data_IF_908207279521
#
_entry.id   IF_908207279521
#
_cell.length_a   1.000
_cell.length_b   1.000
_cell.length_c   1.000
_cell.angle_alpha   90.00
_cell.angle_beta   90.00
_cell.angle_gamma   90.00
#
_symmetry.space_group_name_H-M   'P 1'
#
loop_
_entity.id
_entity.type
_entity.pdbx_description
1 polymer ?
#
# COMPACT_ATOMS: atom_id res chain seq x y z
N UNK A 1 -18.48 -16.60 -25.09
CA UNK A 1 -18.74 -17.48 -23.62
C UNK A 1 -17.11 -17.83 -24.00
N UNK A 2 -16.19 -17.88 -22.67
CA UNK A 2 -14.50 -18.49 -22.29
C UNK A 2 -14.97 -19.39 -21.74
N UNK A 3 -14.28 -20.59 -21.40
CA UNK A 3 -14.40 -22.18 -20.53
C UNK A 3 -14.04 -22.04 -19.28
N UNK A 4 -14.98 -22.24 -18.25
CA UNK A 4 -14.48 -22.28 -16.96
C UNK A 4 -13.11 -22.89 -17.08
N UNK A 5 -12.14 -22.50 -15.73
CA UNK A 5 -11.60 -23.27 -15.57
C UNK A 5 -11.83 -24.46 -14.67
N UNK A 6 -12.34 -25.15 -15.57
CA UNK A 6 -12.81 -26.66 -15.00
C UNK A 6 -12.04 -27.90 -15.83
N UNK A 7 -10.49 -28.58 -14.35
CA UNK A 7 -9.90 -29.27 -15.10
C UNK A 7 -8.37 -29.26 -14.78
N UNK A 8 -7.77 -29.50 -13.40
CA UNK A 8 -6.27 -29.26 -13.09
C UNK A 8 -5.49 -29.85 -14.34
N UNK A 9 -5.73 -30.33 -15.03
CA UNK A 9 -4.68 -30.96 -15.88
C UNK A 9 -3.66 -30.13 -16.78
N UNK A 10 -3.83 -28.46 -16.62
CA UNK A 10 -2.75 -27.90 -16.89
C UNK A 10 -2.18 -26.35 -16.16
N UNK A 11 -2.41 -26.70 -14.75
CA UNK A 11 -2.42 -25.39 -14.25
C UNK A 11 -0.96 -24.70 -14.61
N UNK A 12 -0.08 -25.27 -14.50
CA UNK A 12 1.24 -24.50 -14.93
C UNK A 12 1.02 -23.87 -16.32
N UNK A 13 0.88 -24.47 -17.35
CA UNK A 13 0.54 -23.57 -18.86
C UNK A 13 -0.64 -22.55 -18.46
N UNK A 14 -1.63 -22.98 -17.37
CA UNK A 14 -2.18 -21.57 -17.58
C UNK A 14 -1.32 -20.39 -16.59
N UNK A 15 -1.14 -20.67 -15.87
CA UNK A 15 -0.44 -19.43 -15.14
C UNK A 15 0.21 -18.61 -15.47
N UNK A 16 1.11 -18.77 -16.79
CA UNK A 16 1.51 -17.36 -17.32
C UNK A 16 0.05 -16.63 -18.12
N UNK A 17 -0.58 -17.36 -18.43
CA UNK A 17 -2.40 -16.37 -18.48
C UNK A 17 -2.69 -15.08 -17.41
N UNK A 18 -1.98 -15.85 -16.05
CA UNK A 18 -3.52 -15.42 -14.94
C UNK A 18 -1.89 -14.58 -14.55
N UNK A 19 -1.01 -14.38 -14.56
CA UNK A 19 -0.05 -13.18 -14.38
C UNK A 19 0.08 -12.19 -15.46
N UNK A 20 -0.53 -12.95 -16.75
CA UNK A 20 -0.57 -11.73 -17.64
C UNK A 20 -1.86 -10.50 -17.63
N UNK A 21 -2.69 -11.39 -17.08
CA UNK A 21 -3.85 -10.34 -16.62
C UNK A 21 -3.72 -9.44 -15.92
N UNK A 22 -2.92 -9.74 -14.63
CA UNK A 22 -2.60 -8.84 -13.97
C UNK A 22 -1.47 -8.05 -14.13
N UNK A 23 -1.00 -7.46 -15.16
CA UNK A 23 -0.40 -6.72 -15.75
C UNK A 23 1.21 -7.01 -16.04
N UNK A 24 1.26 -8.45 -16.24
CA UNK A 24 2.38 -8.66 -16.61
C UNK A 24 3.63 -8.60 -16.50
N UNK A 25 4.26 -8.44 -17.49
CA UNK A 25 5.90 -8.03 -17.30
C UNK A 25 6.03 -6.45 -16.42
N UNK A 26 5.26 -5.73 -15.98
CA UNK A 26 5.71 -4.58 -15.30
C UNK A 26 6.04 -5.07 -13.73
N UNK A 27 6.22 -6.06 -13.25
CA UNK A 27 6.31 -6.40 -12.14
C UNK A 27 7.60 -7.06 -12.14
N UNK A 28 8.16 -8.48 -13.00
CA UNK A 28 9.34 -8.64 -13.39
C UNK A 28 9.84 -8.64 -14.93
N UNK A 29 9.88 -7.15 -15.03
CA UNK A 29 11.13 -6.97 -16.36
C UNK A 29 12.14 -6.00 -15.96
N UNK A 30 12.67 -6.11 -14.44
CA UNK A 30 13.38 -5.29 -13.75
C UNK A 30 14.33 -5.94 -13.66
N UNK A 31 14.00 -7.27 -14.22
CA UNK A 31 15.82 -8.03 -13.62
C UNK A 31 15.51 -8.46 -12.02
N UNK A 32 14.71 -7.48 -11.33
CA UNK A 32 14.40 -8.14 -9.54
C UNK A 32 13.56 -9.17 -9.43
N UNK A 33 13.94 -9.96 -8.14
CA UNK A 33 13.04 -11.17 -7.97
C UNK A 33 11.90 -10.68 -7.67
N UNK A 34 10.64 -11.49 -7.79
CA UNK A 34 9.45 -11.54 -7.56
C UNK A 34 9.61 -12.47 -5.88
N UNK A 35 9.16 -11.64 -5.51
CA UNK A 35 8.68 -12.40 -3.84
C UNK A 35 7.35 -13.30 -3.86
N UNK A 36 7.43 -14.71 -2.74
CA UNK A 36 6.45 -15.28 -2.89
C UNK A 36 6.50 -15.82 -0.86
N UNK A 37 5.43 -15.22 -0.72
CA UNK A 37 5.04 -15.96 0.40
C UNK A 37 4.87 -17.34 0.80
N UNK A 38 5.13 -17.81 1.68
CA UNK A 38 5.05 -19.74 1.60
C UNK A 38 4.89 -19.97 3.19
N UNK A 39 3.52 -20.57 3.36
CA UNK A 39 3.34 -21.16 4.86
C UNK A 39 3.30 -21.98 4.99
N UNK A 40 4.11 -22.76 4.14
CA UNK A 40 4.11 -24.82 4.03
C UNK A 40 2.95 -25.52 3.56
N UNK A 41 1.91 -24.73 3.63
CA UNK A 41 0.39 -25.39 3.26
C UNK A 41 0.06 -25.32 1.58
N UNK A 42 -0.01 -26.44 1.39
CA UNK A 42 -0.28 -26.74 -0.03
C UNK A 42 -0.86 -25.61 -1.17
N UNK A 43 -1.67 -24.51 -0.52
CA UNK A 43 -1.99 -23.29 -1.67
C UNK A 43 -0.55 -22.59 -2.14
N UNK A 44 -0.12 -22.58 -0.55
CA UNK A 44 1.58 -21.59 -1.05
C UNK A 44 2.65 -22.07 -1.31
N UNK A 45 2.85 -23.69 -1.07
CA UNK A 45 3.82 -24.51 -1.71
C UNK A 45 3.21 -24.42 -3.61
N UNK A 46 2.21 -24.82 -3.79
CA UNK A 46 1.81 -24.65 -5.40
C UNK A 46 2.13 -23.38 -6.27
N UNK A 47 1.67 -22.66 -5.24
CA UNK A 47 1.93 -20.89 -5.76
C UNK A 47 3.54 -20.83 -6.10
N UNK A 48 4.42 -21.46 -5.16
CA UNK A 48 5.80 -20.88 -4.68
C UNK A 48 6.55 -21.68 -6.69
N UNK A 49 6.05 -22.74 -6.69
CA UNK A 49 6.24 -24.05 -7.50
C UNK A 49 6.00 -23.52 -8.70
N UNK A 50 4.76 -23.08 -9.36
CA UNK A 50 4.65 -22.10 -10.44
C UNK A 50 4.55 -21.37 -10.66
N UNK A 51 5.19 -20.18 -9.82
CA UNK A 51 6.08 -18.82 -9.71
C UNK A 51 7.63 -19.23 -10.15
N UNK A 52 8.39 -20.29 -9.60
CA UNK A 52 9.62 -20.77 -10.05
C UNK A 52 9.94 -21.28 -11.06
N UNK A 53 9.40 -21.88 -11.68
CA UNK A 53 8.57 -22.85 -13.04
C UNK A 53 8.60 -21.86 -14.26
N UNK A 54 8.04 -20.61 -13.86
CA UNK A 54 7.29 -19.20 -15.05
C UNK A 54 8.56 -18.43 -14.98
N UNK A 55 8.96 -17.95 -13.72
CA UNK A 55 9.55 -16.40 -13.83
C UNK A 55 11.01 -16.62 -13.74
N UNK A 56 11.54 -15.68 -14.03
CA UNK A 56 13.32 -15.96 -14.11
C UNK A 56 13.74 -15.79 -12.98
N UNK A 57 13.61 -15.23 -11.71
CA UNK A 57 13.91 -14.94 -10.69
C UNK A 57 12.90 -14.86 -9.23
N UNK A 58 12.82 -15.85 -8.38
CA UNK A 58 12.20 -15.64 -7.39
C UNK A 58 12.00 -16.29 -6.23
N UNK A 59 11.98 -15.30 -5.17
CA UNK A 59 12.49 -14.95 -3.38
C UNK A 59 10.96 -15.44 -3.02
N UNK A 60 11.22 -16.91 -1.90
CA UNK A 60 10.53 -17.25 -1.32
C UNK A 60 10.89 -16.79 0.15
N UNK A 61 9.20 -16.03 0.96
CA UNK A 61 9.73 -15.60 2.29
C UNK A 61 8.70 -16.42 3.03
N UNK A 62 9.16 -17.71 4.10
CA UNK A 62 8.58 -17.98 5.15
C UNK A 62 8.39 -17.41 6.66
N UNK A 63 7.33 -16.99 6.88
CA UNK A 63 6.87 -16.19 8.28
C UNK A 63 7.14 -17.62 9.22
N UNK A 64 7.56 -17.42 10.41
CA UNK A 64 7.52 -18.18 11.63
C UNK A 64 6.96 -17.00 12.43
N UNK A 65 6.18 -17.19 12.60
CA UNK A 65 4.95 -16.56 13.82
C UNK A 65 4.94 -16.90 15.31
N UNK A 66 5.34 -17.95 15.47
CA UNK A 66 6.19 -17.90 17.48
C UNK A 66 5.24 -18.51 17.78
N UNK A 67 3.74 -18.31 17.43
CA UNK A 67 2.35 -18.96 17.85
C UNK A 67 2.21 -20.12 18.67
N UNK A 68 2.57 -20.77 18.08
CA UNK A 68 2.93 -22.23 18.94
C UNK A 68 4.20 -22.67 18.62
N UNK A 69 4.47 -24.01 19.65
CA UNK A 69 5.88 -24.36 19.99
C UNK A 69 6.12 -25.09 18.47
N UNK A 70 5.75 -25.50 17.46
CA UNK A 70 5.32 -26.15 16.27
C UNK A 70 6.03 -25.49 15.18
N UNK A 71 5.80 -24.16 15.27
CA UNK A 71 5.77 -22.92 14.37
C UNK A 71 7.33 -22.99 13.39
N UNK A 72 8.10 -22.92 14.51
CA UNK A 72 9.63 -22.93 14.14
C UNK A 72 9.87 -24.34 13.06
N UNK A 73 9.58 -25.35 13.40
CA UNK A 73 10.25 -26.75 12.46
C UNK A 73 9.14 -26.47 11.57
N UNK A 74 7.95 -26.14 11.18
CA UNK A 74 6.88 -26.23 10.64
C UNK A 74 7.69 -25.24 9.40
N UNK A 75 8.34 -24.29 9.59
CA UNK A 75 8.98 -23.15 8.89
C UNK A 75 10.24 -23.73 8.24
N UNK A 76 10.73 -24.21 8.99
CA UNK A 76 12.33 -25.14 8.96
C UNK A 76 12.10 -26.17 7.89
N UNK A 77 11.09 -26.74 7.80
CA UNK A 77 10.69 -28.16 6.49
C UNK A 77 10.21 -27.52 5.23
N UNK A 78 9.59 -26.41 5.70
CA UNK A 78 8.55 -25.49 4.48
C UNK A 78 10.06 -25.03 3.20
N UNK A 79 11.44 -24.32 4.39
CA UNK A 79 12.86 -24.38 3.60
C UNK A 79 13.34 -25.18 2.77
N UNK A 80 13.23 -26.18 3.80
CA UNK A 80 13.64 -27.68 3.26
C UNK A 80 13.12 -28.39 1.67
N UNK A 81 11.75 -27.72 1.70
CA UNK A 81 10.75 -28.21 0.82
C UNK A 81 11.00 -27.00 -0.57
N UNK A 82 11.12 -25.83 -0.32
CA UNK A 82 11.96 -24.89 -0.92
C UNK A 82 12.91 -25.37 -1.46
N UNK A 83 13.94 -25.28 -1.16
CA UNK A 83 15.43 -25.91 -1.58
C UNK A 83 15.47 -27.03 -2.42
N UNK A 84 14.47 -27.90 -2.11
CA UNK A 84 14.32 -29.25 -3.18
C UNK A 84 13.95 -28.76 -4.24
N UNK A 85 13.16 -27.41 -4.33
CA UNK A 85 12.25 -27.04 -5.55
C UNK A 85 13.22 -26.15 -6.61
N UNK A 86 14.47 -25.77 -5.83
CA UNK A 86 15.16 -24.97 -5.88
C UNK A 86 15.06 -23.14 -6.23
N UNK A 87 13.76 -23.17 -5.05
CA UNK A 87 13.67 -21.73 -4.76
C UNK A 87 14.36 -21.13 -3.63
N UNK A 88 15.24 -20.09 -4.23
CA UNK A 88 15.82 -19.49 -2.89
C UNK A 88 15.13 -18.37 -1.52
N UNK A 89 14.93 -19.08 -0.26
CA UNK A 89 14.31 -18.91 0.56
C UNK A 89 14.60 -17.93 1.66
N UNK A 90 14.23 -17.23 2.38
CA UNK A 90 14.20 -16.62 3.53
C UNK A 90 13.13 -16.52 4.77
N UNK A 91 13.98 -17.00 6.06
CA UNK A 91 12.70 -17.20 6.91
C UNK A 91 12.88 -15.85 7.92
N UNK A 92 11.91 -15.31 8.61
CA UNK A 92 11.81 -14.54 8.89
C UNK A 92 10.49 -14.67 10.02
N UNK A 93 11.35 -14.45 11.59
CA UNK A 93 10.72 -14.46 12.20
C UNK A 93 9.79 -13.07 13.40
N UNK A 94 8.87 -13.26 13.68
CA UNK A 94 8.35 -12.47 14.05
C UNK A 94 8.87 -12.95 15.94
N UNK A 95 8.68 -11.58 16.51
CA UNK A 95 8.65 -11.45 17.85
C UNK A 95 7.83 -10.26 18.38
N UNK A 96 7.70 -10.92 19.99
CA UNK A 96 7.10 -9.47 20.49
C UNK A 96 5.39 -9.48 20.07
N UNK A 97 4.64 -10.23 19.71
CA UNK A 97 3.48 -10.06 19.00
C UNK A 97 2.24 -9.94 20.78
N UNK A 98 1.68 -8.53 20.32
CA UNK A 98 0.67 -8.46 21.58
C UNK A 98 -0.03 -9.43 21.99
N UNK A 99 -0.41 -10.04 23.06
CA UNK A 99 -1.64 -10.90 23.14
C UNK A 99 -2.87 -10.79 22.87
N UNK A 100 -3.32 -9.85 22.76
CA UNK A 100 -4.74 -9.03 22.95
C UNK A 100 -4.82 -8.90 21.65
N UNK A 101 -6.02 -9.52 20.58
CA UNK A 101 -5.83 -9.44 19.37
C UNK A 101 -4.88 -10.17 18.52
N UNK A 102 -4.43 -10.97 19.05
CA UNK A 102 -3.31 -12.13 18.60
C UNK A 102 -3.33 -12.22 17.22
N UNK A 103 -4.43 -12.83 16.45
CA UNK A 103 -4.65 -12.93 15.13
C UNK A 103 -4.64 -12.13 14.14
N UNK A 104 -5.21 -10.58 14.70
CA UNK A 104 -5.68 -9.53 14.18
C UNK A 104 -4.35 -9.07 13.80
N UNK A 105 -3.22 -9.13 14.81
CA UNK A 105 -2.03 -8.45 15.06
C UNK A 105 -0.92 -9.51 14.66
N UNK A 106 -1.17 -10.80 14.84
CA UNK A 106 -0.01 -11.71 14.08
C UNK A 106 -0.32 -11.12 12.25
N UNK A 107 -1.71 -11.67 12.26
CA UNK A 107 -1.64 -10.58 10.21
C UNK A 107 -1.40 -9.41 10.22
N UNK A 108 -0.83 -8.51 10.66
CA UNK A 108 -0.28 -7.49 10.38
C UNK A 108 0.75 -7.28 10.28
N UNK A 109 1.66 -8.07 11.57
CA UNK A 109 3.17 -8.08 11.72
C UNK A 109 3.53 -8.99 10.73
N UNK A 110 2.74 -9.98 10.24
CA UNK A 110 3.04 -11.17 9.01
C UNK A 110 3.31 -10.05 8.10
N UNK A 111 2.85 -9.28 7.03
CA UNK A 111 2.59 -8.58 6.37
C UNK A 111 4.02 -7.69 5.94
N UNK A 112 4.04 -6.77 7.82
CA UNK A 112 4.97 -6.10 8.22
C UNK A 112 6.51 -6.75 7.95
N UNK A 113 6.60 -7.71 8.26
CA UNK A 113 7.83 -8.73 7.87
C UNK A 113 8.24 -8.78 6.67
N UNK A 114 7.03 -9.04 5.58
CA UNK A 114 7.28 -9.08 5.04
C UNK A 114 7.55 -8.29 3.59
N UNK A 115 6.56 -6.67 4.34
CA UNK A 115 7.03 -5.91 3.69
C UNK A 115 8.29 -5.42 3.34
N UNK A 116 9.09 -5.91 4.99
CA UNK A 116 10.67 -5.27 5.29
C UNK A 116 11.31 -5.91 4.44
N UNK A 117 11.33 -7.20 4.44
CA UNK A 117 12.19 -8.21 3.67
C UNK A 117 12.00 -7.60 2.27
N UNK A 118 11.04 -7.47 1.55
CA UNK A 118 11.14 -7.62 0.34
C UNK A 118 11.39 -6.03 0.11
N UNK A 119 12.01 -4.99 0.94
CA UNK A 119 12.57 -3.93 0.46
C UNK A 119 14.09 -3.92 0.71
N UNK A 120 14.08 -4.60 1.59
CA UNK A 120 15.81 -5.31 1.79
C UNK A 120 16.21 -5.66 0.22
N UNK A 121 15.56 -6.32 -0.05
CA UNK A 121 15.84 -7.50 -1.14
C UNK A 121 15.36 -6.81 -3.08
N UNK A 122 15.36 -5.27 -2.72
CA UNK A 122 14.50 -4.57 -3.69
C UNK A 122 13.71 -5.60 -4.68
N UNK A 123 12.33 -5.93 -3.76
CA UNK A 123 11.44 -6.65 -4.51
C UNK A 123 10.41 -5.68 -4.41
N UNK A 124 9.71 -5.56 -5.27
CA UNK A 124 8.12 -4.40 -5.81
C UNK A 124 6.96 -5.15 -5.84
N UNK A 125 7.40 -6.68 -6.02
CA UNK A 125 6.23 -7.63 -5.82
C UNK A 125 5.67 -8.86 -4.99
N UNK A 126 4.74 -9.19 -4.52
CA UNK A 126 4.90 -9.79 -3.75
C UNK A 126 3.82 -10.91 -3.68
N UNK A 127 3.90 -11.96 -4.25
CA UNK A 127 2.91 -12.92 -4.49
C UNK A 127 2.27 -13.87 -2.87
N UNK A 128 0.61 -14.00 -2.91
CA UNK A 128 0.12 -14.68 -1.77
C UNK A 128 -1.14 -15.32 -2.46
N UNK A 129 -0.95 -16.99 -2.26
CA UNK A 129 -1.29 -17.60 -2.78
C UNK A 129 -3.23 -17.91 -2.19
N UNK A 130 -3.43 -16.69 -2.07
CA UNK A 130 -5.39 -16.81 -1.65
C UNK A 130 -5.86 -17.12 -4.05
N UNK A 131 -7.28 -18.06 -3.48
CA UNK A 131 -7.46 -18.62 -4.06
C UNK A 131 -8.84 -18.53 -4.04
N UNK A 132 -10.12 -19.66 -4.97
CA UNK A 132 -11.24 -19.20 -4.96
C UNK A 132 -11.99 -19.48 -3.66
N UNK A 133 -11.22 -20.08 -2.75
CA UNK A 133 -12.61 -20.72 -1.67
C UNK A 133 -12.16 -19.21 -0.63
N UNK A 134 -11.01 -18.41 -0.86
CA UNK A 134 -10.80 -17.08 -0.27
C UNK A 134 -11.21 -15.74 -0.82
N UNK A 135 -12.01 -15.88 -1.99
CA UNK A 135 -12.66 -14.93 -2.48
C UNK A 135 -14.48 -15.41 -1.99
N UNK A 136 -14.93 -16.41 -2.06
CA UNK A 136 -16.03 -17.13 -1.15
C UNK A 136 -16.28 -16.48 -0.11
N UNK A 137 -15.10 -16.99 1.17
CA UNK A 137 -15.89 -16.50 2.39
C UNK A 137 -15.19 -14.83 2.50
N UNK A 138 -14.58 -14.45 1.82
CA UNK A 138 -14.08 -12.86 1.64
C UNK A 138 -15.83 -12.08 1.50
N UNK A 139 -16.27 -12.92 0.20
CA UNK A 139 -17.33 -12.20 -0.43
C UNK A 139 -18.57 -12.35 0.79
N UNK A 140 -18.46 -13.78 1.39
CA UNK A 140 -19.53 -13.99 2.33
C UNK A 140 -19.76 -12.90 3.64
N UNK A 141 -18.69 -13.01 4.12
CA UNK A 141 -18.08 -12.24 5.22
C UNK A 141 -18.88 -10.70 4.88
N UNK A 142 -18.35 -10.58 3.51
CA UNK A 142 -18.83 -8.61 3.41
C UNK A 142 -20.28 -8.44 2.68
N UNK A 143 -20.86 -9.97 2.18
CA UNK A 143 -22.47 -9.68 2.19
C UNK A 143 -22.97 -9.61 3.79
N UNK A 144 -22.67 -10.94 4.55
CA UNK A 144 -23.30 -10.64 6.06
C UNK A 144 -23.75 -9.40 7.00
N UNK A 145 -21.95 -8.55 6.70
CA UNK A 145 -21.70 -6.98 7.05
C UNK A 145 -22.71 -5.70 6.66
N UNK A 146 -23.86 -6.06 5.24
CA UNK A 146 -24.41 -5.43 4.40
C UNK A 146 -23.66 -4.55 3.54
N UNK A 147 -22.50 -4.98 2.96
CA UNK A 147 -22.10 -4.29 2.16
C UNK A 147 -22.75 -4.11 0.51
N UNK A 148 -22.55 -2.81 0.14
CA UNK A 148 -23.21 -2.70 -0.81
C UNK A 148 -22.41 -3.02 -2.44
N UNK A 149 -23.08 -3.65 -3.29
CA UNK A 149 -22.96 -4.83 -4.21
C UNK A 149 -20.93 -4.71 -4.62
N UNK A 150 -20.53 -3.43 -4.93
CA UNK A 150 -19.03 -3.04 -4.70
C UNK A 150 -18.30 -3.58 -3.89
N UNK A 151 -18.55 -3.24 -2.50
CA UNK A 151 -17.82 -3.78 -1.28
C UNK A 151 -18.01 -5.16 -1.59
N UNK A 152 -18.89 -6.07 -2.41
CA UNK A 152 -19.16 -7.23 -2.05
C UNK A 152 -17.86 -8.42 -3.47
N UNK A 153 -16.78 -7.48 -4.15
CA UNK A 153 -15.91 -7.59 -5.11
C UNK A 153 -15.10 -8.54 -4.80
N UNK A 154 -14.94 -9.32 -3.42
CA UNK A 154 -14.01 -9.96 -2.54
C UNK A 154 -12.44 -8.80 -2.55
N UNK A 155 -11.32 -9.96 -2.59
CA UNK A 155 -9.86 -9.39 -2.68
C UNK A 155 -9.70 -9.06 -4.37
N UNK A 156 -9.33 -8.05 -4.19
CA UNK A 156 -8.45 -7.27 -5.77
C UNK A 156 -7.51 -8.29 -6.24
N UNK A 157 -7.32 -8.50 -7.19
CA UNK A 157 -6.16 -9.51 -7.75
C UNK A 157 -4.47 -8.70 -7.45
N UNK A 158 -4.58 -7.29 -7.46
CA UNK A 158 -3.36 -6.81 -7.36
C UNK A 158 -4.29 -5.95 -5.79
N UNK A 159 -3.22 -5.28 -4.73
CA UNK A 159 -3.34 -4.57 -3.68
C UNK A 159 -2.09 -4.34 -3.65
N UNK A 160 -1.59 -2.95 -2.97
CA UNK A 160 -0.24 -2.52 -2.48
C UNK A 160 -0.56 -2.22 -1.43
N UNK A 161 1.06 -2.96 -0.62
CA UNK A 161 1.02 -1.84 0.76
C UNK A 161 2.35 -1.74 1.08
N UNK A 162 3.10 -0.16 1.85
CA UNK A 162 4.01 0.10 1.17
C UNK A 162 4.47 0.31 -0.14
N UNK A 163 5.83 0.06 -0.64
CA UNK A 163 6.38 -0.15 -1.65
C UNK A 163 6.16 -1.26 -2.47
N UNK A 164 5.25 -2.32 -1.78
CA UNK A 164 5.37 -3.26 -2.32
C UNK A 164 3.77 -3.66 -3.20
N UNK A 165 3.55 -4.37 -4.39
CA UNK A 165 2.71 -4.79 -5.07
C UNK A 165 2.69 -6.51 -4.21
N UNK A 166 1.39 -6.44 -3.61
CA UNK A 166 0.48 -7.91 -3.23
C UNK A 166 0.15 -8.15 -4.47
N UNK A 167 0.31 -9.07 -4.90
CA UNK A 167 -0.37 -9.86 -6.16
C UNK A 167 -0.91 -11.19 -5.82
N UNK A 168 -1.94 -12.04 -6.06
CA UNK A 168 -3.01 -12.73 -6.04
C UNK A 168 -3.77 -13.17 -7.58
N UNK A 169 -2.36 -14.64 -8.23
CA UNK A 169 -2.58 -15.16 -8.72
C UNK A 169 -3.75 -15.86 -9.03
N UNK A 170 -4.22 -16.97 -8.22
CA UNK A 170 -4.92 -17.80 -7.85
C UNK A 170 -6.02 -17.76 -7.86
N UNK A 171 -6.43 -16.58 -7.40
CA UNK A 171 -8.32 -15.80 -6.92
C UNK A 171 -9.26 -17.00 -7.81
N UNK A 172 -8.67 -17.22 -8.95
CA UNK A 172 -10.05 -17.94 -10.01
C UNK A 172 -9.53 -19.26 -10.04
N UNK A 173 -8.70 -19.88 -9.24
CA UNK A 173 -8.00 -21.17 -9.19
C UNK A 173 -8.90 -22.13 -8.05
N UNK A 174 -9.53 -23.25 -8.41
CA UNK A 174 -9.80 -24.04 -7.13
C UNK A 174 -8.72 -24.89 -6.03
N UNK A 175 -9.10 -25.28 -5.10
CA UNK A 175 -8.42 -25.70 -4.28
C UNK A 175 -7.74 -27.18 -4.30
N UNK A 176 -8.36 -27.61 -4.98
CA UNK A 176 -8.10 -28.93 -5.65
C UNK A 176 -7.67 -29.27 -6.32
N UNK A 177 -7.78 -28.08 -7.51
CA UNK A 177 -6.77 -28.35 -8.56
C UNK A 177 -4.98 -27.92 -8.05
N UNK A 178 -5.06 -27.05 -7.27
CA UNK A 178 -3.60 -26.63 -6.54
C UNK A 178 -2.97 -28.12 -6.29
N UNK A 179 -4.26 -28.59 -5.06
CA UNK A 179 -3.48 -29.96 -4.64
C UNK A 179 -3.19 -31.41 -5.20
N UNK A 180 -4.12 -31.43 -6.72
CA UNK A 180 -3.81 -32.35 -7.62
C UNK A 180 -2.42 -31.98 -8.35
N UNK A 181 -1.91 -30.45 -8.83
CA UNK A 181 -1.23 -30.28 -9.19
C UNK A 181 0.19 -30.64 -8.23
N UNK A 182 0.49 -30.22 -7.27
CA UNK A 182 1.15 -30.71 -6.29
C UNK A 182 1.70 -32.36 -6.39
N UNK A 183 0.65 -33.08 -6.13
CA UNK A 183 0.54 -34.87 -6.45
C UNK A 183 0.71 -35.22 -7.37
N UNK A 184 0.48 -34.43 -8.77
CA UNK A 184 1.35 -34.57 -10.18
C UNK A 184 2.75 -34.97 -9.81
N UNK A 185 3.62 -33.39 -9.69
CA UNK A 185 4.72 -33.38 -9.73
C UNK A 185 5.86 -33.83 -8.10
N UNK A 186 5.27 -34.52 -7.40
CA UNK A 186 5.57 -35.66 -6.41
C UNK A 186 6.12 -34.40 -5.54
N UNK A 187 5.52 -33.05 -5.15
CA UNK A 187 5.79 -32.20 -4.36
C UNK A 187 5.19 -32.15 -2.77
N UNK A 188 5.70 -32.42 -1.96
CA UNK A 188 5.13 -32.68 -0.17
C UNK A 188 4.59 -31.12 0.07
N UNK A 189 3.69 -31.41 0.87
CA UNK A 189 3.49 -30.29 1.96
C UNK A 189 2.95 -30.20 3.34
N UNK A 190 2.70 -29.65 4.37
CA UNK A 190 2.52 -29.14 5.18
C UNK A 190 1.14 -29.35 5.29
N UNK A 191 0.21 -30.13 6.15
CA UNK A 191 -1.24 -30.34 6.56
C UNK A 191 -0.93 -29.32 7.63
N UNK A 192 -1.70 -28.31 7.93
CA UNK A 192 -1.95 -27.58 8.87
C UNK A 192 -3.58 -28.27 9.96
N UNK A 193 -3.20 -28.99 10.72
CA UNK A 193 -4.86 -29.57 11.29
C UNK A 193 -5.82 -28.22 11.68
N UNK A 194 -5.32 -26.84 11.71
CA UNK A 194 -5.89 -25.72 12.48
C UNK A 194 -7.21 -25.42 11.21
N UNK A 195 -7.07 -25.54 9.70
CA UNK A 195 -7.65 -25.27 8.72
C UNK A 195 -9.14 -26.35 8.62
N UNK A 196 -9.39 -27.54 10.08
CA UNK A 196 -10.41 -28.11 9.81
C UNK A 196 -11.08 -28.12 11.16
N UNK A 197 -10.77 -26.38 11.92
CA UNK A 197 -11.17 -26.05 13.16
C UNK A 197 -12.16 -25.10 13.63
N UNK A 198 -13.51 -25.68 13.28
CA UNK A 198 -14.49 -24.70 13.48
C UNK A 198 -14.56 -23.67 14.36
N UNK A 199 -13.89 -23.84 15.39
CA UNK A 199 -13.55 -22.04 16.39
C UNK A 199 -13.67 -21.38 15.57
N UNK A 200 -12.51 -21.16 14.47
CA UNK A 200 -12.39 -20.35 13.31
C UNK A 200 -13.68 -19.72 12.71
N UNK A 201 -14.34 -18.52 12.18
CA UNK A 201 -15.97 -18.35 11.97
C UNK A 201 -15.76 -18.42 10.41
N UNK A 202 -14.59 -18.36 9.51
CA UNK A 202 -14.34 -18.43 8.35
C UNK A 202 -14.06 -20.29 8.06
N UNK A 203 -13.89 -21.20 8.64
CA UNK A 203 -13.80 -22.99 8.67
C UNK A 203 -15.64 -23.07 8.69
N UNK A 204 -16.41 -22.22 10.25
CA UNK A 204 -17.21 -22.76 10.36
C UNK A 204 -18.86 -22.25 9.00
N UNK A 205 -18.26 -20.53 8.55
CA UNK A 205 -19.16 -20.53 7.19
C UNK A 205 -18.73 -21.30 5.89
N UNK A 206 -17.88 -21.74 5.84
CA UNK A 206 -17.40 -22.98 5.00
C UNK A 206 -18.18 -24.30 4.70
N UNK A 207 -18.74 -24.96 6.00
CA UNK A 207 -18.84 -25.45 6.09
C UNK A 207 -20.49 -25.95 6.54
N UNK A 208 -20.97 -24.78 6.87
CA UNK A 208 -22.34 -24.69 6.92
C UNK A 208 -22.56 -24.65 5.75
N UNK A 209 -22.53 -23.95 4.41
CA UNK A 209 -22.94 -23.76 3.48
C UNK A 209 -23.30 -24.99 2.36
N UNK A 210 -24.36 -24.81 2.20
CA UNK A 210 -24.78 -26.01 1.07
C UNK A 210 -24.19 -25.15 -0.29
N UNK A 211 -23.86 -26.11 -1.46
CA UNK A 211 -23.38 -25.64 -2.88
C UNK A 211 -24.43 -25.03 -3.66
N UNK A 212 -25.19 -25.14 -3.18
CA UNK A 212 -26.50 -24.34 -4.16
C UNK A 212 -25.57 -22.37 -3.59
N UNK A 213 -25.59 -22.25 -2.20
CA UNK A 213 -24.75 -21.53 -2.08
C UNK A 213 -23.46 -20.90 -2.22
N UNK A 214 -22.86 -21.61 -2.34
CA UNK A 214 -21.21 -21.54 -2.58
C UNK A 214 -21.28 -21.29 -4.09
N UNK A 215 -22.26 -21.84 -5.28
CA UNK A 215 -22.73 -21.36 -6.23
C UNK A 215 -22.96 -19.89 -6.68
N UNK A 216 -24.03 -19.65 -5.79
CA UNK A 216 -24.11 -18.33 -5.98
C UNK A 216 -23.50 -17.25 -5.73
N UNK A 217 -23.14 -17.49 -4.72
CA UNK A 217 -21.87 -16.39 -4.26
C UNK A 217 -20.85 -16.44 -5.35
N UNK A 218 -20.14 -17.67 -5.60
CA UNK A 218 -18.98 -17.49 -6.45
C UNK A 218 -19.73 -16.60 -7.65
N UNK A 219 -20.70 -16.85 -8.46
CA UNK A 219 -21.36 -16.26 -9.92
C UNK A 219 -21.65 -14.82 -9.33
N UNK A 220 -22.30 -14.05 -8.11
CA UNK A 220 -22.49 -12.68 -7.58
C UNK A 220 -21.15 -12.19 -7.35
N UNK A 221 -20.37 -12.78 -6.96
CA UNK A 221 -18.53 -12.45 -6.59
C UNK A 221 -17.67 -12.32 -7.97
N UNK A 222 -17.97 -13.53 -8.67
CA UNK A 222 -17.26 -12.91 -9.85
C UNK A 222 -18.24 -11.46 -10.96
N UNK A 223 -19.54 -11.38 -10.77
CA UNK A 223 -20.12 -9.94 -11.41
C UNK A 223 -19.38 -8.94 -10.36
N UNK A 224 -19.10 -8.77 -9.16
CA UNK A 224 -18.86 -7.69 -8.70
C UNK A 224 -17.47 -7.30 -8.78
N UNK A 225 -16.69 -8.25 -9.06
CA UNK A 225 -15.12 -8.59 -9.26
C UNK A 225 -15.08 -7.71 -10.72
N UNK A 226 -15.72 -7.82 -11.71
CA UNK A 226 -15.82 -7.79 -12.78
C UNK A 226 -16.32 -6.12 -13.35
N UNK A 227 -17.27 -5.69 -12.30
CA UNK A 227 -18.16 -4.66 -12.01
C UNK A 227 -16.75 -3.43 -11.45
N UNK A 228 -16.48 -4.01 -10.29
CA UNK A 228 -15.06 -3.19 -10.16
C UNK A 228 -14.28 -3.28 -10.90
N UNK A 229 -13.46 -3.86 -11.54
CA UNK A 229 -12.61 -3.70 -12.62
C UNK A 229 -12.97 -2.67 -13.73
N UNK A 230 -14.20 -2.49 -14.39
CA UNK A 230 -14.56 -1.68 -15.08
C UNK A 230 -14.53 -0.33 -14.59
N UNK A 231 -15.23 -0.05 -13.16
CA UNK A 231 -14.77 1.01 -12.29
C UNK A 231 -13.49 1.74 -12.24
N UNK A 232 -12.65 0.83 -11.87
CA UNK A 232 -10.72 0.72 -11.83
C UNK A 232 -10.28 1.24 -13.11
N UNK A 233 -10.84 0.87 -14.31
CA UNK A 233 -10.76 1.17 -15.41
C UNK A 233 -11.15 2.31 -15.93
N UNK A 234 -12.50 2.27 -15.62
CA UNK A 234 -12.90 4.03 -15.72
C UNK A 234 -12.39 5.05 -14.64
N UNK A 235 -12.14 5.19 -14.05
CA UNK A 235 -11.19 5.94 -12.82
C UNK A 235 -10.13 5.64 -13.70
N UNK A 236 -9.15 5.20 -13.73
CA UNK A 236 -7.72 4.79 -14.17
C UNK A 236 -7.75 6.12 -15.28
N UNK A 237 -8.50 5.93 -16.61
CA UNK A 237 -8.65 7.18 -17.28
C UNK A 237 -9.55 7.82 -17.20
N UNK A 238 -10.14 8.35 -16.43
CA UNK A 238 -10.45 10.08 -15.94
C UNK A 238 -9.38 10.17 -15.06
N UNK A 239 -8.96 9.80 -14.47
CA UNK A 239 -7.34 10.11 -13.76
C UNK A 239 -6.58 10.85 -14.47
N UNK A 240 -5.88 9.91 -15.36
CA UNK A 240 -4.85 10.08 -16.70
C UNK A 240 -5.34 11.38 -17.25
N UNK A 241 -6.66 11.50 -17.77
CA UNK A 241 -7.36 12.63 -18.24
C UNK A 241 -7.55 14.13 -17.76
N UNK A 242 -7.49 14.10 -16.03
CA UNK A 242 -8.48 14.96 -15.41
C UNK A 242 -7.73 15.63 -14.86
N UNK A 243 -6.76 15.05 -13.95
CA UNK A 243 -5.87 15.14 -12.98
C UNK A 243 -3.85 15.18 -12.74
N UNK A 244 -3.37 15.48 -12.47
CA UNK A 244 -2.43 15.86 -12.55
C UNK A 244 -1.76 15.80 -10.81
N UNK A 245 -0.87 14.85 -10.54
CA UNK A 245 -0.09 14.52 -9.62
C UNK A 245 0.82 15.32 -9.42
N UNK A 246 1.42 16.18 -7.99
CA UNK A 246 2.38 17.04 -7.72
C UNK A 246 2.80 16.72 -7.15
N UNK A 247 4.46 16.34 -6.87
CA UNK A 247 5.53 15.91 -5.56
C UNK A 247 5.39 16.30 -4.74
N UNK A 248 5.07 17.76 -4.36
CA UNK A 248 4.84 17.82 -2.81
C UNK A 248 3.57 17.72 -2.66
N UNK A 249 2.73 16.59 -2.94
CA UNK A 249 1.64 16.00 -2.32
C UNK A 249 -0.17 15.96 -2.45
N UNK A 250 -0.03 16.73 -3.71
CA UNK A 250 -1.08 17.61 -3.78
C UNK A 250 -1.70 17.21 -5.43
N UNK A 251 -3.04 17.25 -5.73
CA UNK A 251 -3.70 17.19 -7.20
C UNK A 251 -3.92 18.67 -8.05
N UNK A 252 -3.90 18.82 -9.20
CA UNK A 252 -4.65 19.57 -9.54
C UNK A 252 -5.48 18.75 -10.75
N UNK A 253 -6.85 19.34 -10.70
CA UNK A 253 -8.01 19.12 -11.99
C UNK A 253 -8.13 20.07 -12.34
N UNK A 254 -8.27 19.48 -13.76
CA UNK A 254 -8.72 20.49 -15.09
C UNK A 254 -10.13 21.36 -15.11
N UNK A 255 -10.48 21.95 -15.73
CA UNK A 255 -11.96 22.08 -15.57
C UNK A 255 -12.91 21.69 -16.10
N UNK A 256 -12.89 20.71 -17.54
CA UNK A 256 -13.38 19.57 -18.10
C UNK A 256 -13.52 18.49 -16.78
N UNK A 257 -12.69 18.30 -15.65
CA UNK A 257 -13.21 17.63 -14.45
C UNK A 257 -14.26 17.97 -13.84
N UNK A 258 -14.03 19.18 -13.90
CA UNK A 258 -15.51 19.81 -12.51
C UNK A 258 -16.56 19.18 -13.43
N UNK A 259 -16.71 19.44 -14.95
CA UNK A 259 -17.97 19.67 -15.48
C UNK A 259 -18.18 18.81 -16.06
N UNK A 260 -17.43 17.50 -16.17
CA UNK A 260 -17.52 16.59 -16.56
C UNK A 260 -18.10 15.17 -14.99
N UNK A 261 -17.91 16.07 -14.07
CA UNK A 261 -18.11 15.46 -12.62
C UNK A 261 -19.31 15.93 -12.46
N UNK A 262 -20.28 16.72 -12.42
CA UNK A 262 -21.53 17.55 -12.26
C UNK A 262 -23.09 16.66 -12.85
N UNK A 263 -22.22 16.29 -14.20
CA UNK A 263 -23.26 15.42 -15.07
C UNK A 263 -23.35 14.03 -15.25
N UNK A 264 -24.01 12.89 -14.31
CA UNK A 264 -24.10 11.82 -14.67
C UNK A 264 -25.52 11.03 -13.97
N UNK A 265 -26.33 10.54 -14.40
CA UNK A 265 -27.06 9.51 -13.71
C UNK A 265 -26.91 8.45 -13.46
N UNK A 266 -25.84 8.22 -13.82
CA UNK A 266 -25.23 6.85 -12.74
C UNK A 266 -25.29 7.32 -11.11
N UNK A 267 -25.33 6.30 -10.36
CA UNK A 267 -25.61 5.56 -9.12
C UNK A 267 -24.30 6.13 -8.57
N UNK A 268 -23.80 7.14 -7.36
CA UNK A 268 -22.65 7.59 -7.26
C UNK A 268 -21.28 6.39 -6.98
N UNK A 269 -21.86 4.95 -6.67
CA UNK A 269 -21.41 4.05 -6.32
C UNK A 269 -20.75 3.73 -7.68
N UNK A 270 -21.30 3.77 -9.03
CA UNK A 270 -20.31 3.64 -10.47
C UNK A 270 -20.14 4.82 -10.97
N UNK A 271 -20.12 5.72 -10.26
CA UNK A 271 -19.38 6.84 -10.73
C UNK A 271 -18.22 7.50 -11.11
N UNK A 272 -17.60 7.13 -11.97
CA UNK A 272 -15.76 7.34 -11.99
C UNK A 272 -15.05 8.79 -11.22
N UNK A 273 -15.96 9.70 -11.04
CA UNK A 273 -15.53 11.28 -11.00
C UNK A 273 -15.34 11.08 -9.70
N UNK A 274 -16.53 10.47 -9.04
CA UNK A 274 -17.04 10.41 -7.70
C UNK A 274 -15.63 9.89 -6.78
N UNK A 275 -15.71 8.77 -7.59
CA UNK A 275 -14.90 7.75 -6.75
C UNK A 275 -13.05 8.17 -7.12
N UNK A 276 -13.06 8.44 -8.20
CA UNK A 276 -11.31 9.36 -8.61
C UNK A 276 -11.36 10.44 -7.27
N UNK A 277 -12.11 11.32 -6.92
CA UNK A 277 -11.84 12.10 -5.96
C UNK A 277 -11.95 11.56 -4.33
N UNK A 278 -12.90 10.38 -4.52
CA UNK A 278 -12.67 9.88 -2.71
C UNK A 278 -11.41 9.22 -3.17
N UNK A 279 -10.73 8.41 -3.81
CA UNK A 279 -9.09 7.95 -4.21
C UNK A 279 -8.17 9.13 -3.90
N UNK A 280 -7.76 10.10 -4.32
CA UNK A 280 -7.54 11.64 -4.40
C UNK A 280 -7.40 12.17 -2.73
N UNK A 281 -9.00 12.28 -2.46
CA UNK A 281 -8.91 12.70 -0.84
C UNK A 281 -8.27 12.10 0.16
N UNK A 282 -8.40 10.33 0.16
CA UNK A 282 -7.79 9.47 1.00
C UNK A 282 -6.48 9.14 0.77
N UNK A 283 -5.82 9.47 -0.18
CA UNK A 283 -4.32 9.61 -0.84
C UNK A 283 -3.65 10.97 0.14
N UNK A 284 -3.72 11.95 -0.25
CA UNK A 284 -3.79 13.24 0.15
C UNK A 284 -4.05 13.38 1.65
N UNK A 285 -5.68 13.42 2.09
CA UNK A 285 -5.47 13.03 3.59
C UNK A 285 -4.98 12.10 4.44
N UNK A 286 -4.45 10.89 4.26
CA UNK A 286 -3.90 9.63 4.70
C UNK A 286 -4.41 9.34 5.39
N UNK A 287 -6.07 8.84 5.33
CA UNK A 287 -6.70 8.73 5.86
C UNK A 287 -6.49 6.68 5.71
N UNK A 288 -6.54 6.47 6.77
CA UNK A 288 -6.99 4.94 6.46
C UNK A 288 -8.19 4.34 6.23
N UNK A 289 -9.40 4.87 6.18
CA UNK A 289 -10.87 4.81 5.89
C UNK A 289 -10.96 5.62 4.33
N UNK A 290 -11.43 5.28 3.23
CA UNK A 290 -11.97 6.27 2.27
C UNK A 290 -13.22 6.79 3.31
N UNK A 291 -13.75 8.02 2.63
CA UNK A 291 -14.44 9.16 2.87
C UNK A 291 -15.93 8.35 2.08
N UNK A 292 -17.09 8.70 2.62
CA UNK A 292 -18.36 8.09 2.33
C UNK A 292 -18.90 8.87 0.93
N UNK A 293 -19.22 8.31 -0.09
CA UNK A 293 -19.31 8.43 -1.42
C UNK A 293 -20.82 9.93 -1.17
N UNK A 294 -21.27 10.03 -0.88
CA UNK A 294 -22.48 11.12 -0.54
C UNK A 294 -21.58 12.26 -0.38
N UNK A 295 -21.04 12.00 0.71
CA UNK A 295 -19.81 13.40 1.35
C UNK A 295 -19.01 14.42 0.35
N UNK A 296 -18.50 13.25 -0.16
CA UNK A 296 -17.29 13.17 -1.52
C UNK A 296 -18.48 14.10 -2.80
N UNK A 297 -19.71 13.31 -2.97
CA UNK A 297 -20.41 14.31 -4.31
C UNK A 297 -20.98 15.94 -3.80
N UNK A 298 -21.27 15.79 -2.40
CA UNK A 298 -21.83 17.15 -2.14
C UNK A 298 -20.20 17.87 -1.78
N UNK A 299 -19.43 17.64 -1.24
CA UNK A 299 -18.12 18.32 -1.71
C UNK A 299 -17.88 18.64 -3.34
N UNK A 300 -18.06 18.05 -3.76
CA UNK A 300 -17.54 18.67 -5.51
C UNK A 300 -18.19 19.27 -5.88
N UNK A 301 -20.05 19.57 -5.45
CA UNK A 301 -20.96 19.86 -5.78
C UNK A 301 -20.52 21.93 -5.21
N UNK A 302 -20.19 21.69 -3.93
CA UNK A 302 -19.75 23.03 -3.03
C UNK A 302 -18.38 23.40 -3.69
N UNK A 303 -17.88 23.33 -4.37
CA UNK A 303 -16.01 23.11 -4.98
C UNK A 303 -15.19 23.80 -4.25
N UNK A 304 -15.46 23.57 -2.45
CA UNK A 304 -14.85 24.10 -2.00
C UNK A 304 -14.96 22.85 -0.17
N UNK A 305 -13.89 22.65 0.32
CA UNK A 305 -14.24 22.02 2.11
C UNK A 305 -13.22 21.41 2.17
N UNK A 306 -13.40 20.63 3.46
CA UNK A 306 -12.17 19.73 3.96
C UNK A 306 -12.70 18.26 3.97
N UNK A 307 -12.31 17.62 3.85
CA UNK A 307 -12.98 16.36 4.04
C UNK A 307 -11.87 14.80 3.85
N UNK A 308 -11.86 14.28 5.35
CA UNK A 308 -10.73 13.43 5.54
C UNK A 308 -9.25 13.31 5.54
N UNK A 309 -9.45 15.13 5.48
CA UNK A 309 -7.96 15.21 6.08
C UNK A 309 -7.30 15.98 4.85
N UNK A 310 -7.60 15.88 4.01
CA UNK A 310 -7.82 16.56 2.59
C UNK A 310 -8.47 18.25 1.99
N UNK A 311 -8.53 18.61 1.57
CA UNK A 311 -8.92 20.12 1.17
C UNK A 311 -9.36 20.28 -0.25
N UNK A 312 -10.50 20.11 -0.98
CA UNK A 312 -11.14 20.08 -1.79
C UNK A 312 -11.11 21.98 -2.43
N UNK A 313 -10.80 22.48 -3.01
CA UNK A 313 -10.85 23.88 -3.90
C UNK A 313 -10.70 24.28 -4.70
N UNK A 314 -12.23 24.92 -5.75
CA UNK A 314 -12.24 25.78 -6.81
C UNK A 314 -11.67 26.92 -7.09
N UNK A 315 -10.84 26.43 -8.20
CA UNK A 315 -10.05 27.84 -8.56
C UNK A 315 -10.12 27.92 -10.24
N UNK A 316 -9.90 28.93 -11.18
CA UNK A 316 -10.48 29.46 -12.17
C UNK A 316 -10.45 28.27 -13.42
N UNK A 317 -9.27 27.63 -13.16
CA UNK A 317 -8.60 26.32 -14.37
C UNK A 317 -9.11 25.34 -13.78
N UNK A 318 -10.10 25.18 -12.48
CA UNK A 318 -10.83 23.43 -11.84
C UNK A 318 -10.77 23.38 -10.88
N UNK A 319 -10.14 22.47 -10.38
CA UNK A 319 -10.04 22.19 -8.54
C UNK A 319 -8.25 22.20 -8.51
N UNK A 320 -7.96 21.88 -6.84
CA UNK A 320 -6.65 21.41 -6.23
C UNK A 320 -7.72 21.04 -5.27
N UNK A 321 -6.61 19.92 -4.90
CA UNK A 321 -6.84 18.87 -3.46
C UNK A 321 -6.04 18.69 -3.01
N UNK A 322 -5.55 19.28 -1.77
CA UNK A 322 -4.32 19.58 -1.20
C UNK A 322 -4.81 19.14 0.58
N UNK A 323 -3.57 19.38 1.32
CA UNK A 323 -3.63 18.58 2.74
C UNK A 323 -4.41 19.84 3.71
N UNK A 324 -5.08 19.39 4.09
CA UNK A 324 -5.98 20.42 5.10
C UNK A 324 -5.11 21.10 6.02
N UNK A 325 -5.38 22.91 6.16
CA UNK A 325 -4.31 23.38 7.56
C UNK A 325 -3.92 22.75 8.70
N UNK A 326 -4.61 21.87 9.05
CA UNK A 326 -4.52 21.16 10.38
C UNK A 326 -3.53 20.59 10.61
N UNK A 327 -3.14 19.80 9.32
CA UNK A 327 -1.60 19.05 9.20
C UNK A 327 -0.38 19.75 9.63
N UNK A 328 -0.52 21.64 9.76
CA UNK A 328 0.67 22.75 10.56
C UNK A 328 0.71 22.29 11.98
N UNK A 329 -0.39 21.34 12.27
CA UNK A 329 0.11 21.45 13.54
C UNK A 329 0.28 19.87 14.24
N UNK A 330 0.56 19.35 13.03
CA UNK A 330 1.83 17.92 13.77
C UNK A 330 2.24 17.96 14.80
N UNK A 331 2.46 16.90 15.84
CA UNK A 331 3.51 17.15 16.63
C UNK A 331 4.58 16.59 16.04
N UNK A 332 5.67 17.82 16.60
CA UNK A 332 6.99 17.52 16.26
C UNK A 332 8.03 16.39 16.49
N UNK A 333 8.39 15.57 16.13
CA UNK A 333 9.13 14.12 16.20
C UNK A 333 10.74 13.96 16.22
N UNK A 334 11.18 13.15 17.08
CA UNK A 334 12.47 13.33 17.16
C UNK A 334 13.10 12.50 15.56
N UNK A 335 14.39 13.36 15.26
CA UNK A 335 14.64 12.99 13.85
C UNK A 335 15.58 11.54 13.99
N UNK A 336 15.08 10.83 13.33
CA UNK A 336 16.23 9.50 13.02
C UNK A 336 16.12 8.95 11.71
N UNK A 337 16.45 8.42 11.35
CA UNK A 337 16.53 7.53 10.41
C UNK A 337 15.20 6.58 10.17
N UNK A 338 14.56 6.32 8.98
CA UNK A 338 12.50 5.65 9.52
C UNK A 338 11.83 6.75 10.10
N UNK A 339 12.02 7.83 10.71
CA UNK A 339 10.94 8.75 11.66
C UNK A 339 9.95 9.00 10.68
N UNK A 340 8.60 8.71 11.54
CA UNK A 340 7.62 9.08 11.10
C UNK A 340 6.81 10.28 11.41
N UNK A 341 7.05 11.09 10.41
CA UNK A 341 5.89 12.33 11.31
C UNK A 341 4.62 12.69 10.60
N UNK A 342 3.16 13.23 10.87
CA UNK A 342 2.10 12.93 10.66
C UNK A 342 1.47 11.59 10.15
N UNK A 343 2.20 10.58 10.50
CA UNK A 343 1.96 9.04 10.12
C UNK A 343 1.46 9.01 8.20
N UNK A 344 2.78 9.85 8.03
CA UNK A 344 2.30 9.70 6.51
C UNK A 344 3.82 10.25 5.32
N UNK A 345 4.99 11.10 6.51
CA UNK A 345 5.60 11.14 5.72
C UNK A 345 6.85 10.65 6.80
N UNK A 346 8.02 9.44 5.86
CA UNK A 346 9.21 8.82 6.40
C UNK A 346 10.55 8.95 6.23
N UNK A 347 11.07 9.86 7.07
CA UNK A 347 12.58 10.12 6.78
C UNK A 347 13.10 9.38 6.24
N UNK A 348 14.24 9.32 5.19
CA UNK A 348 14.90 8.27 5.11
C UNK A 348 16.26 9.42 5.16
N UNK A 349 17.77 8.71 6.20
CA UNK A 349 18.45 9.58 5.64
C UNK A 349 19.40 8.04 6.08
N UNK A 350 20.33 7.59 4.65
CA UNK A 350 20.95 6.34 5.36
C UNK A 350 22.74 6.63 5.66
N UNK A 351 22.43 6.43 7.02
CA UNK A 351 23.93 6.28 7.40
C UNK A 351 25.08 7.53 7.55
N UNK A 352 25.35 7.82 9.13
CA UNK A 352 26.63 8.53 9.43
C UNK A 352 26.44 9.80 9.28
N UNK A 353 25.34 10.47 8.55
CA UNK A 353 25.31 11.67 7.88
C UNK A 353 24.41 12.51 9.36
N UNK A 354 22.99 11.53 9.88
CA UNK A 354 22.52 12.17 10.82
C UNK A 354 23.19 12.38 12.24
N UNK A 355 23.49 11.59 12.25
CA UNK A 355 24.56 11.28 13.70
C UNK A 355 26.39 12.15 13.67
N UNK A 356 26.44 12.56 12.90
CA UNK A 356 27.16 14.06 12.38
C UNK A 356 26.51 15.02 13.01
N UNK A 357 25.06 15.15 12.25
CA UNK A 357 24.15 16.58 12.49
C UNK A 357 23.86 16.90 13.99
N UNK A 358 23.44 15.00 14.86
CA UNK A 358 22.89 15.30 16.35
C UNK A 358 24.55 15.50 16.99
N UNK A 359 25.68 15.21 16.77
CA UNK A 359 27.36 15.27 17.52
C UNK A 359 27.19 16.50 17.72
N UNK A 360 26.28 17.77 17.98
CA UNK A 360 26.59 19.06 18.13
C UNK A 360 27.36 19.42 19.65
N UNK A 361 28.29 19.77 19.61
CA UNK A 361 28.78 20.42 20.97
C UNK A 361 27.97 21.00 21.84
N UNK A 362 26.96 21.42 21.50
CA UNK A 362 25.61 22.49 21.97
C UNK A 362 24.31 21.58 22.76
N UNK A 363 24.39 20.64 22.38
CA UNK A 363 23.50 19.36 22.53
C UNK A 363 21.99 19.33 21.77
N UNK A 364 21.94 20.37 20.87
CA UNK A 364 20.68 20.85 20.30
C UNK A 364 20.18 19.84 19.62
N UNK A 365 18.65 19.21 19.58
CA UNK A 365 18.41 18.25 18.83
C UNK A 365 17.92 18.52 17.11
N UNK A 366 17.27 17.54 16.78
CA UNK A 366 16.77 17.28 15.48
C UNK A 366 15.27 16.59 15.41
N UNK A 367 14.53 17.60 15.23
CA UNK A 367 13.00 17.17 15.03
C UNK A 367 12.78 17.67 13.54
N UNK A 368 11.81 16.58 13.05
CA UNK A 368 10.89 16.64 12.00
C UNK A 368 9.23 17.38 12.14
N UNK A 369 9.21 18.47 11.72
CA UNK A 369 7.78 19.55 12.03
C UNK A 369 7.19 19.72 10.33
N UNK A 370 6.16 20.94 10.58
CA UNK A 370 5.94 21.15 9.55
C UNK A 370 6.23 22.62 9.42
N UNK A 371 6.25 22.71 7.58
CA UNK A 371 7.34 23.93 7.37
C UNK A 371 6.93 25.74 8.14
N UNK A 372 5.10 24.97 7.90
CA UNK A 372 4.59 26.62 8.98
C UNK A 372 4.71 27.73 8.42
N UNK A 373 4.63 28.78 8.99
CA UNK A 373 4.73 30.30 8.68
C UNK A 373 6.24 30.65 7.84
N UNK A 374 7.12 29.24 8.39
CA UNK A 374 8.54 29.88 6.96
C UNK A 374 8.07 29.58 5.69
N UNK A 375 7.10 29.07 5.67
CA UNK A 375 6.38 28.63 3.88
C UNK A 375 6.70 30.07 2.96
N UNK A 376 6.10 31.42 3.67
CA UNK A 376 6.17 32.43 2.83
C UNK A 376 7.34 32.66 2.29
N UNK A 377 8.86 32.60 3.03
CA UNK A 377 9.76 33.37 2.81
C UNK A 377 9.95 32.06 1.90
N UNK A 378 10.07 30.59 2.25
CA UNK A 378 10.72 29.55 1.07
C UNK A 378 10.08 29.68 -0.09
N UNK A 379 8.86 30.21 0.05
CA UNK A 379 8.27 30.39 -1.75
C UNK A 379 9.21 31.49 -2.42
N UNK A 380 9.65 32.73 -1.68
CA UNK A 380 10.38 33.57 -2.65
C UNK A 380 11.59 33.03 -2.84
N UNK A 381 12.06 32.07 -2.26
CA UNK A 381 13.36 31.40 -2.48
C UNK A 381 13.27 30.33 -3.33
N UNK A 382 12.38 29.85 -3.76
CA UNK A 382 12.02 29.15 -5.16
C UNK A 382 12.07 29.72 -6.74
N UNK A 383 13.00 29.41 -7.23
CA UNK A 383 12.71 29.43 -8.21
C UNK A 383 11.71 29.53 -9.12
N UNK A 384 12.18 30.18 -10.46
CA UNK A 384 10.75 30.52 -10.85
C UNK A 384 9.39 29.20 -11.02
N UNK A 385 10.03 28.51 -11.99
CA UNK A 385 9.75 27.27 -11.78
C UNK A 385 8.67 26.38 -10.98
N UNK A 386 9.30 26.57 -9.41
CA UNK A 386 8.25 26.26 -8.41
C UNK A 386 6.99 27.02 -7.80
N UNK A 387 7.46 28.67 -8.37
CA UNK A 387 6.39 29.28 -7.36
C UNK A 387 5.03 29.26 -7.68
N UNK A 388 4.97 28.38 -8.39
CA UNK A 388 3.14 28.04 -8.83
C UNK A 388 2.59 26.77 -7.14
N UNK A 389 3.62 26.26 -6.38
CA UNK A 389 3.45 25.90 -5.60
C UNK A 389 2.62 26.13 -4.70
N UNK A 390 1.31 26.26 -4.03
CA UNK A 390 0.06 26.53 -3.69
C UNK A 390 0.66 26.75 -1.72
N UNK A 391 1.20 28.54 -1.40
CA UNK A 391 1.46 28.86 0.32
C UNK A 391 1.10 27.57 1.22
N UNK A 392 -0.33 27.04 1.15
CA UNK A 392 -1.15 25.95 1.89
C UNK A 392 -0.26 24.60 1.72
N UNK A 393 -0.18 24.33 0.82
CA UNK A 393 0.51 22.79 0.32
C UNK A 393 2.11 23.33 1.42
N UNK A 394 2.96 24.43 0.66
CA UNK A 394 3.62 24.33 1.68
C UNK A 394 4.13 24.40 2.75
N UNK A 395 2.90 25.27 3.40
CA UNK A 395 2.41 25.33 5.26
C UNK A 395 2.74 23.73 5.43
N UNK A 396 1.89 23.33 4.67
CA UNK A 396 2.15 21.70 5.33
C UNK A 396 3.03 20.49 5.26
N UNK A 397 3.78 21.18 4.53
CA UNK A 397 5.13 20.21 4.28
C UNK A 397 5.71 19.91 5.36
N UNK A 398 6.66 19.14 5.79
CA UNK A 398 7.42 17.91 6.79
C UNK A 398 8.57 19.52 6.14
N UNK A 399 9.71 19.56 7.56
CA UNK A 399 11.20 20.08 7.06
C UNK A 399 11.79 19.87 8.61
N UNK A 400 12.78 19.60 8.55
CA UNK A 400 14.19 19.73 9.48
C UNK A 400 14.13 20.50 10.51
N UNK A 401 14.35 20.48 11.48
CA UNK A 401 14.39 22.01 12.14
C UNK A 401 15.58 21.19 13.29
N UNK A 402 15.83 22.22 13.91
CA UNK A 402 17.06 22.59 15.06
C UNK A 402 16.59 22.91 15.80
N UNK A 403 16.42 22.84 17.66
CA UNK A 403 16.05 23.33 18.56
C UNK A 403 17.13 23.42 19.67
N UNK A 404 17.16 23.96 21.21
CA UNK A 404 18.04 23.46 21.93
C UNK A 404 17.30 23.05 23.17
N UNK A 405 17.71 21.87 23.87
CA UNK A 405 17.37 20.72 24.14
C UNK A 405 16.81 21.02 25.76
N UNK A 406 16.62 22.26 25.93
CA UNK A 406 15.65 23.03 26.96
C UNK A 406 14.94 23.76 26.22
N UNK A 407 13.48 23.61 26.00
CA UNK A 407 12.20 23.82 25.35
C UNK A 407 11.24 22.79 24.75
N UNK A 408 10.52 22.07 25.77
CA UNK A 408 9.40 21.19 24.98
C UNK A 408 8.14 21.83 24.85
N UNK A 409 7.96 22.54 23.24
CA UNK A 409 6.60 23.05 23.57
C UNK A 409 6.26 21.89 22.24
N UNK A 410 5.72 20.96 22.38
CA UNK A 410 5.08 19.59 21.02
C UNK A 410 4.56 20.40 19.80
N UNK A 411 3.41 21.72 20.18
CA UNK A 411 2.82 22.23 18.94
C UNK A 411 3.50 23.43 18.11
N UNK A 412 4.87 23.94 18.72
CA UNK A 412 4.61 25.21 18.22
C UNK A 412 6.08 25.44 18.28
N UNK A 413 6.61 26.08 16.82
CA UNK A 413 8.59 26.13 16.98
C UNK A 413 8.56 26.95 17.64
N UNK A 414 9.63 26.39 18.91
CA UNK A 414 10.37 27.30 19.80
C UNK A 414 10.59 28.92 18.80
N UNK A 415 11.00 29.66 19.58
CA UNK A 415 11.44 30.90 18.59
C UNK A 415 13.16 30.97 18.56
N UNK A 416 13.77 30.06 18.53
CA UNK A 416 14.97 29.33 18.71
C UNK A 416 15.09 28.38 17.58
N UNK A 417 13.95 27.87 16.65
CA UNK A 417 13.57 26.75 15.81
C UNK A 417 14.43 27.29 14.63
N UNK A 418 15.27 26.38 14.37
CA UNK A 418 16.55 27.02 12.77
C UNK A 418 15.83 25.74 11.97
N UNK A 419 15.13 26.46 10.65
CA UNK A 419 15.12 25.18 9.39
C UNK A 419 16.68 24.84 9.27
N UNK A 420 16.55 23.82 9.26
CA UNK A 420 18.03 23.14 8.73
C UNK A 420 17.84 22.01 7.31
N UNK A 421 16.63 21.74 6.32
CA UNK A 421 16.35 21.27 5.52
C UNK A 421 15.00 21.15 5.12
N UNK A 422 14.83 20.80 3.84
CA UNK A 422 13.46 20.85 3.21
C UNK A 422 13.82 19.09 2.15
N UNK A 423 12.47 18.75 2.34
CA UNK A 423 12.49 18.05 1.27
C UNK A 423 12.76 18.01 -0.11
N UNK A 424 13.29 17.30 -1.00
CA UNK A 424 13.63 17.44 -2.39
C UNK A 424 12.06 17.38 -3.36
N UNK A 425 11.92 18.40 -3.24
CA UNK A 425 10.68 18.98 -4.40
C UNK A 425 10.66 18.05 -5.44
N UNK A 426 9.83 17.45 -5.78
CA UNK A 426 10.04 16.28 -7.08
C UNK A 426 10.51 14.59 -7.07
N UNK A 427 11.26 14.37 -6.01
CA UNK A 427 11.32 13.38 -5.77
C UNK A 427 10.39 12.29 -5.16
N UNK A 428 9.01 11.92 -6.16
CA UNK A 428 8.63 10.89 -6.05
C UNK A 428 8.51 10.05 -7.24
N UNK A 429 8.51 10.36 -8.34
CA UNK A 429 8.64 10.16 -9.42
C UNK A 429 8.56 8.49 -10.10
N UNK A 430 8.89 7.84 -9.44
CA UNK A 430 9.19 6.52 -10.05
C UNK A 430 8.09 5.53 -9.49
N UNK A 431 7.25 5.53 -8.66
CA UNK A 431 6.41 5.17 -7.70
C UNK A 431 4.52 5.19 -7.72
N UNK A 432 4.69 6.31 -8.32
CA UNK A 432 3.56 7.46 -7.96
C UNK A 432 2.31 7.23 -7.79
N UNK A 433 1.95 6.37 -9.07
CA UNK A 433 0.49 6.20 -9.20
C UNK A 433 -0.35 5.18 -8.71
N UNK A 434 0.47 4.51 -7.06
CA UNK A 434 -0.25 3.62 -6.52
C UNK A 434 0.07 3.66 -5.54
N UNK A 435 0.72 4.15 -4.31
CA UNK A 435 1.17 4.16 -2.91
C UNK A 435 0.21 4.79 -2.11
N UNK A 436 0.06 4.57 -0.97
CA UNK A 436 -0.83 5.16 0.12
C UNK A 436 0.43 5.92 0.88
N UNK A 437 1.46 5.62 0.61
CA UNK A 437 2.47 6.18 1.31
C UNK A 437 3.88 7.19 0.77
N UNK A 438 4.41 8.02 1.42
CA UNK A 438 5.62 9.37 0.63
C UNK A 438 6.59 8.65 1.29
N UNK A 439 7.48 7.92 0.53
CA UNK A 439 8.75 8.41 0.78
C UNK A 439 9.94 9.00 0.55
N UNK A 440 10.58 9.45 1.45
CA UNK A 440 11.38 10.59 0.92
C UNK A 440 13.03 9.87 0.63
N UNK A 441 13.53 10.42 -0.07
CA UNK A 441 15.54 10.39 -0.30
C UNK A 441 15.63 11.55 -0.01
N UNK A 442 16.75 11.80 1.12
CA UNK A 442 17.77 12.35 0.95
C UNK A 442 19.33 12.38 0.42
N UNK A 443 19.17 13.09 -1.05
CA UNK A 443 20.39 12.45 -2.27
C UNK A 443 20.41 13.21 -2.97
N UNK A 444 21.81 13.34 -2.11
CA UNK A 444 22.81 14.62 -2.71
C UNK A 444 24.33 13.91 -2.36
N UNK A 445 24.84 13.27 -1.90
CA UNK A 445 26.03 12.37 -2.22
C UNK A 445 27.42 13.47 -1.87
N UNK A 446 26.65 14.74 -0.89
CA UNK A 446 27.71 15.30 -0.16
C UNK A 446 27.72 15.69 0.94
N UNK A 447 28.97 15.90 1.85
CA UNK A 447 28.19 16.64 3.37
C UNK A 447 28.09 17.85 3.29
N UNK A 448 26.70 17.96 4.46
CA UNK A 448 26.63 19.17 4.63
C UNK A 448 27.65 19.37 6.00
N UNK A 449 28.65 19.68 5.60
CA UNK A 449 29.75 20.50 6.50
C UNK A 449 29.17 22.15 6.88
N UNK A 450 28.83 22.38 8.33
CA UNK A 450 28.26 23.35 8.52
C UNK A 450 28.87 24.74 8.19
N UNK A 451 29.77 24.55 6.90
CA UNK A 451 30.51 25.88 6.36
C UNK A 451 29.52 25.73 4.40
N UNK A 452 28.82 25.02 4.32
CA UNK A 452 27.51 25.12 3.21
C UNK A 452 26.10 25.62 3.89
N UNK A 453 25.87 26.44 4.77
CA UNK A 453 25.39 27.31 5.01
C UNK A 453 25.54 28.41 4.17
N UNK A 454 24.85 28.62 2.89
CA UNK A 454 25.02 30.02 1.94
C UNK A 454 26.21 31.07 2.66
N UNK A 455 27.14 31.18 1.55
CA UNK A 455 27.52 32.75 1.21
C UNK A 455 27.70 33.04 0.02
N UNK A 456 27.28 34.33 -0.45
CA UNK A 456 26.94 35.38 -1.50
C UNK A 456 25.92 34.56 -2.24
#
# INVERSE_FOLDING_TARGET
>A
MKPAVGDGSNLAGHFPTLLARMGGRVFWASGAPVGVAVSGGADSTALAWLAAHTLPSVKAFVVDHGLRPESGQEADQTLQCLKAMGVAARKLTLTGLPHQGLQANARQGRYRALEHACAEEGIVALMVAHHENDQLETWWMRHLHGTAVQGQAGMAPISLRGRCAVLRPLLSVKRDALRAHLRQHHVPWCEDPSNQNRAFKRVALRQDMTESEKRQAQLLGQVAQRGAGQLDRAMALWLARHATWHGEGWFTLGLEAALASAVGEAPLEGNQAVQAVRHMLRLVGGSTYPPPLVAVAALMVQGCGTLAGARLQAVPRGWQIMREGRARNAAWVPAHDGAYWDGRWRLSCPGRQLDAMVQNPAGQQLSVGALGGQAGWVRSLLGRGKRHVPLRVLETLPALWRYPASGVSQFTPPSQAVLVGLPRLGVLAGLAPVLPQFDFMWDSGAAITGNQLWPS
#
